data_IF_576120345966
#
_entry.id   IF_576120345966
#
_cell.length_a   1.000
_cell.length_b   1.000
_cell.length_c   1.000
_cell.angle_alpha   90.00
_cell.angle_beta   90.00
_cell.angle_gamma   90.00
#
_symmetry.space_group_name_H-M   'P 1'
#
loop_
_entity.id
_entity.type
_entity.pdbx_description
1 polymer ?
#
# COMPACT_ATOMS: atom_id res chain seq x y z
N UNK A 1 21.02 33.85 51.58
CA UNK A 1 20.50 34.43 50.53
C UNK A 1 20.81 32.94 49.34
N UNK A 2 20.40 31.73 50.00
CA UNK A 2 20.52 30.44 49.16
C UNK A 2 19.61 30.22 48.25
N UNK A 3 18.65 30.41 49.18
CA UNK A 3 16.87 29.47 48.58
C UNK A 3 16.71 30.45 47.23
N UNK A 4 16.95 31.93 47.43
CA UNK A 4 16.41 33.10 46.27
C UNK A 4 17.00 32.41 45.08
N UNK A 5 18.40 32.01 44.77
CA UNK A 5 19.07 31.30 43.97
C UNK A 5 18.91 30.11 43.66
N UNK A 6 17.96 29.30 44.67
CA UNK A 6 17.55 27.88 44.14
C UNK A 6 16.63 27.85 43.16
N UNK A 7 15.59 28.79 44.03
CA UNK A 7 14.23 28.84 43.10
C UNK A 7 14.76 29.37 41.53
N UNK A 8 15.56 30.59 41.31
CA UNK A 8 15.83 31.05 40.02
C UNK A 8 16.13 29.94 39.08
N UNK A 9 17.22 29.24 39.32
CA UNK A 9 17.65 28.14 39.07
C UNK A 9 17.09 26.91 38.55
N UNK A 10 16.28 26.82 39.22
CA UNK A 10 15.03 25.32 39.45
C UNK A 10 13.83 25.78 38.49
N UNK A 11 13.61 26.70 38.38
CA UNK A 11 12.73 27.63 36.97
C UNK A 11 13.14 27.76 35.91
N UNK A 12 14.59 28.07 35.70
CA UNK A 12 15.18 28.19 34.62
C UNK A 12 15.24 26.80 33.70
N UNK A 13 15.42 25.75 34.65
CA UNK A 13 15.87 24.57 34.12
C UNK A 13 14.65 23.97 33.80
N UNK A 14 13.40 23.90 34.70
CA UNK A 14 12.19 23.88 34.23
C UNK A 14 11.64 24.30 32.98
N UNK A 15 11.81 25.51 32.61
CA UNK A 15 11.44 26.25 31.63
C UNK A 15 11.87 25.86 30.34
N UNK A 16 13.70 25.48 30.29
CA UNK A 16 13.97 25.43 29.24
C UNK A 16 13.62 23.77 28.53
N UNK A 17 13.58 22.87 29.67
CA UNK A 17 13.22 21.48 29.66
C UNK A 17 11.46 21.37 29.28
N UNK A 18 10.65 22.42 29.02
CA UNK A 18 9.34 22.70 28.71
C UNK A 18 9.25 22.89 27.14
N UNK A 19 10.01 24.03 27.12
CA UNK A 19 10.45 24.53 25.40
C UNK A 19 10.85 23.25 24.87
N UNK A 20 12.15 22.59 25.23
CA UNK A 20 12.56 21.50 24.43
C UNK A 20 11.93 20.11 24.01
N UNK A 21 10.90 20.14 25.64
CA UNK A 21 9.50 18.81 25.13
C UNK A 21 8.35 19.28 24.32
N UNK A 22 8.61 20.36 24.66
CA UNK A 22 7.14 21.40 22.95
C UNK A 22 7.74 20.87 21.41
N UNK A 23 9.05 21.11 21.58
CA UNK A 23 10.06 21.46 19.93
C UNK A 23 9.80 20.03 19.88
N UNK A 24 10.61 19.08 20.76
CA UNK A 24 10.40 17.64 20.00
C UNK A 24 9.23 17.10 19.93
N UNK A 25 7.89 17.55 20.77
CA UNK A 25 6.41 16.76 20.62
C UNK A 25 5.99 17.38 19.36
N UNK A 26 6.31 18.77 18.80
CA UNK A 26 5.70 18.96 17.88
C UNK A 26 6.99 18.89 16.61
N UNK A 27 7.88 18.40 16.44
CA UNK A 27 8.30 17.50 15.24
C UNK A 27 7.95 16.15 15.13
N UNK A 28 8.57 15.57 16.17
CA UNK A 28 7.97 14.08 16.31
C UNK A 28 6.01 13.36 15.72
N UNK A 29 5.37 14.74 16.15
CA UNK A 29 4.17 14.81 15.32
C UNK A 29 4.05 14.82 13.94
N UNK A 30 4.77 16.04 13.54
CA UNK A 30 4.95 16.63 11.89
C UNK A 30 5.47 15.19 11.18
N UNK A 31 6.69 14.62 12.35
CA UNK A 31 7.56 13.52 11.13
C UNK A 31 6.86 11.95 11.43
N UNK A 32 6.06 11.65 12.18
CA UNK A 32 5.48 10.31 12.32
C UNK A 32 4.53 10.51 10.85
N UNK A 33 3.97 11.31 10.81
CA UNK A 33 2.82 11.82 9.35
C UNK A 33 3.55 11.57 8.08
N UNK A 34 4.98 11.92 7.98
CA UNK A 34 5.45 11.58 6.87
C UNK A 34 6.04 9.73 6.69
N UNK A 35 6.90 9.39 7.68
CA UNK A 35 7.20 8.20 7.38
C UNK A 35 5.91 6.87 6.90
N UNK A 36 4.88 7.02 7.18
CA UNK A 36 3.64 6.79 7.31
C UNK A 36 3.37 6.52 5.79
N UNK A 37 2.99 7.87 5.13
CA UNK A 37 2.72 8.09 3.79
C UNK A 37 3.93 7.56 3.31
N UNK A 38 5.06 8.13 3.33
CA UNK A 38 6.42 7.06 2.29
C UNK A 38 6.19 5.44 2.72
N UNK A 39 6.06 5.12 3.28
CA UNK A 39 6.20 3.82 3.26
C UNK A 39 4.25 2.87 2.38
N UNK A 40 3.94 3.68 2.78
CA UNK A 40 2.59 3.38 2.04
C UNK A 40 2.44 3.59 0.39
N UNK A 41 3.31 4.60 0.23
CA UNK A 41 3.29 5.01 -0.89
C UNK A 41 4.40 3.79 -2.25
N UNK A 42 5.74 3.63 -1.25
CA UNK A 42 6.53 2.80 -1.72
C UNK A 42 6.06 1.62 -1.74
N UNK A 43 5.37 0.88 -0.79
CA UNK A 43 4.23 -0.40 -1.15
C UNK A 43 3.77 -0.31 -2.08
N UNK A 44 2.88 0.79 -2.33
CA UNK A 44 2.28 1.11 -3.10
C UNK A 44 2.64 0.60 -4.84
N UNK A 45 4.12 1.56 -4.51
CA UNK A 45 4.72 1.83 -5.83
C UNK A 45 4.99 0.13 -6.31
N UNK A 46 5.37 -0.52 -5.71
CA UNK A 46 6.22 -1.99 -5.22
C UNK A 46 4.96 -3.00 -6.15
N UNK A 47 3.41 -2.55 -5.34
CA UNK A 47 2.61 -3.69 -5.93
C UNK A 47 2.03 -2.79 -7.69
N UNK A 48 2.80 -1.81 -7.98
CA UNK A 48 2.12 -1.22 -9.14
C UNK A 48 2.54 -1.70 -9.90
N UNK A 49 4.23 -2.27 -9.38
CA UNK A 49 5.52 -2.25 -10.37
C UNK A 49 5.40 -4.25 -10.89
N UNK A 50 4.51 -4.67 -9.72
CA UNK A 50 4.27 -6.15 -10.14
C UNK A 50 3.19 -6.67 -10.80
N UNK A 51 2.21 -5.37 -10.77
CA UNK A 51 1.05 -5.41 -11.52
C UNK A 51 1.44 -5.34 -12.73
N UNK A 52 2.04 -4.55 -13.60
CA UNK A 52 2.82 -4.31 -14.79
C UNK A 52 3.73 -5.31 -15.44
N UNK A 53 4.86 -5.86 -14.44
CA UNK A 53 5.47 -6.68 -14.75
C UNK A 53 4.51 -8.13 -15.11
N UNK A 54 3.50 -8.29 -14.21
CA UNK A 54 2.61 -9.69 -14.53
C UNK A 54 1.71 -9.65 -15.46
N UNK A 55 1.40 -7.79 -16.07
CA UNK A 55 0.36 -7.79 -17.23
C UNK A 55 0.92 -8.15 -18.33
N UNK A 56 2.55 -7.50 -18.55
CA UNK A 56 3.22 -7.66 -19.56
C UNK A 56 4.18 -9.14 -20.00
N UNK A 57 3.91 -9.83 -18.86
CA UNK A 57 4.17 -11.50 -18.83
C UNK A 57 3.00 -12.36 -19.44
N UNK A 58 1.77 -11.97 -19.06
CA UNK A 58 0.53 -12.76 -19.52
C UNK A 58 0.45 -12.44 -20.91
N UNK A 59 0.57 -10.93 -21.66
CA UNK A 59 0.17 -9.96 -22.96
C UNK A 59 0.18 -11.19 -24.04
N UNK A 60 1.34 -12.09 -23.92
CA UNK A 60 1.33 -12.58 -25.05
C UNK A 60 0.61 -14.32 -25.03
N UNK A 61 0.65 -14.76 -23.88
CA UNK A 61 -0.26 -15.86 -24.17
C UNK A 61 -1.37 -15.31 -23.83
N UNK A 62 -2.05 -14.49 -23.29
CA UNK A 62 -3.69 -14.04 -23.63
C UNK A 62 -3.56 -13.92 -25.27
N UNK A 63 -2.89 -13.29 -25.70
CA UNK A 63 -3.36 -12.76 -27.67
C UNK A 63 -3.30 -14.13 -28.46
N UNK A 64 -2.30 -15.29 -28.01
CA UNK A 64 -2.21 -16.31 -28.56
C UNK A 64 -3.38 -17.44 -28.12
N UNK A 65 -4.20 -17.15 -26.85
CA UNK A 65 -5.11 -17.72 -26.40
C UNK A 65 -4.79 -19.04 -25.41
N UNK A 66 -3.07 -19.04 -25.15
CA UNK A 66 -2.56 -20.01 -24.23
C UNK A 66 -3.01 -19.65 -23.08
N UNK A 67 -4.34 -19.79 -22.43
CA UNK A 67 -4.88 -19.54 -21.25
C UNK A 67 -4.12 -20.16 -20.10
N UNK A 68 -3.92 -21.49 -20.43
CA UNK A 68 -3.03 -22.16 -19.85
C UNK A 68 -1.66 -21.59 -19.09
N UNK A 69 -0.86 -21.13 -19.68
CA UNK A 69 0.11 -20.19 -19.13
C UNK A 69 -0.08 -19.28 -18.28
N UNK A 70 -1.42 -18.59 -18.83
CA UNK A 70 -2.15 -17.51 -18.22
C UNK A 70 -2.28 -17.39 -16.34
N UNK A 71 -2.82 -18.85 -16.57
CA UNK A 71 -3.52 -19.30 -14.85
C UNK A 71 -1.80 -19.67 -14.56
N UNK A 72 -1.10 -20.38 -15.38
CA UNK A 72 0.37 -20.74 -14.59
C UNK A 72 1.10 -19.94 -13.61
N UNK A 73 1.22 -18.68 -14.49
CA UNK A 73 2.07 -17.64 -13.96
C UNK A 73 1.05 -16.57 -12.87
N UNK A 74 -0.22 -16.62 -13.11
CA UNK A 74 -0.61 -16.09 -11.74
C UNK A 74 -0.71 -16.78 -10.53
N UNK A 75 -0.77 -18.10 -10.64
CA UNK A 75 -0.38 -18.98 -9.18
C UNK A 75 0.76 -18.93 -9.00
N UNK A 76 2.89 -18.94 -9.64
CA UNK A 76 3.32 -18.51 -9.17
C UNK A 76 3.55 -17.54 -8.73
N UNK A 77 2.94 -16.33 -9.19
CA UNK A 77 3.24 -15.27 -8.60
C UNK A 77 2.33 -14.97 -7.35
N UNK A 78 1.01 -15.96 -6.95
CA UNK A 78 0.70 -15.70 -5.85
C UNK A 78 1.05 -16.35 -5.32
N UNK A 79 2.04 -17.07 -4.95
CA UNK A 79 3.11 -18.02 -4.14
C UNK A 79 4.27 -17.17 -3.85
N UNK A 80 4.42 -16.18 -4.02
CA UNK A 80 4.87 -14.99 -3.44
C UNK A 80 4.74 -14.49 -1.97
N UNK A 81 5.46 -14.32 -0.84
CA UNK A 81 4.79 -14.00 0.31
C UNK A 81 4.53 -12.41 0.44
N UNK A 82 4.16 -11.87 -0.15
CA UNK A 82 4.56 -10.62 0.21
C UNK A 82 3.09 -10.28 -1.16
N UNK A 83 2.57 -10.97 -1.23
CA UNK A 83 1.11 -11.04 -2.34
C UNK A 83 -0.16 -11.82 -1.37
N UNK A 84 -1.11 -11.03 -1.39
CA UNK A 84 -2.03 -11.54 -1.19
C UNK A 84 -3.03 -12.37 -2.08
N UNK A 85 -3.51 -11.89 -2.98
CA UNK A 85 -4.00 -12.42 -4.69
C UNK A 85 -4.09 -11.24 -5.27
N UNK A 86 -3.76 -12.55 -6.34
CA UNK A 86 -3.91 -11.94 -7.70
C UNK A 86 -4.89 -12.49 -8.77
N UNK A 87 -5.54 -11.44 -10.00
CA UNK A 87 -6.63 -12.60 -10.48
C UNK A 87 -7.05 -11.58 -11.58
N UNK A 88 -6.85 -12.18 -12.70
CA UNK A 88 -7.60 -11.38 -14.10
C UNK A 88 -9.14 -11.58 -14.12
N UNK A 89 -9.91 -10.53 -14.38
CA UNK A 89 -11.57 -10.40 -14.10
C UNK A 89 -11.79 -10.02 -15.97
N UNK A 90 -13.02 -10.47 -16.02
CA UNK A 90 -13.36 -9.78 -17.54
C UNK A 90 -14.04 -8.54 -16.69
N UNK A 91 -14.45 -7.86 -18.47
CA UNK A 91 -15.13 -5.98 -18.22
C UNK A 91 -16.26 -6.44 -17.36
N UNK A 92 -16.89 -7.32 -17.00
CA UNK A 92 -18.23 -7.45 -16.12
C UNK A 92 -17.78 -7.99 -14.64
N UNK A 93 -16.73 -7.33 -14.40
CA UNK A 93 -16.20 -8.06 -13.31
C UNK A 93 -15.96 -9.61 -12.44
N UNK A 94 -16.30 -10.37 -13.48
CA UNK A 94 -16.21 -12.02 -12.98
C UNK A 94 -14.48 -12.46 -13.37
N UNK A 95 -14.41 -12.52 -12.32
CA UNK A 95 -13.01 -13.34 -11.84
C UNK A 95 -13.07 -14.81 -12.83
N UNK A 96 -12.33 -14.68 -13.94
CA UNK A 96 -11.84 -15.66 -15.03
C UNK A 96 -10.45 -16.47 -14.36
N UNK A 97 -9.63 -15.83 -14.13
CA UNK A 97 -8.15 -16.84 -14.02
C UNK A 97 -7.60 -15.97 -12.35
N UNK A 98 -7.23 -16.42 -12.12
CA UNK A 98 -6.41 -16.31 -10.53
C UNK A 98 -5.87 -17.23 -10.04
N UNK A 99 -4.36 -16.45 -9.12
CA UNK A 99 -3.81 -17.09 -8.11
C UNK A 99 -4.23 -18.23 -7.15
N UNK A 100 -5.60 -18.17 -6.57
CA UNK A 100 -6.24 -18.45 -5.62
C UNK A 100 -7.53 -19.23 -6.79
N UNK A 101 -7.41 -20.69 -7.28
CA UNK A 101 -8.52 -21.38 -7.76
C UNK A 101 -10.11 -20.87 -7.36
N UNK A 102 -10.57 -21.10 -5.59
CA UNK A 102 -11.51 -21.19 -5.19
C UNK A 102 -12.17 -19.46 -5.22
N UNK A 103 -11.38 -18.53 -6.05
CA UNK A 103 -12.00 -16.92 -6.52
C UNK A 103 -12.46 -17.21 -7.72
N UNK A 104 -11.88 -18.02 -8.87
CA UNK A 104 -12.77 -18.40 -10.24
C UNK A 104 -14.22 -18.01 -10.40
N UNK A 105 -15.23 -17.20 -10.99
CA UNK A 105 -16.16 -17.51 -11.12
C UNK A 105 -17.05 -16.39 -10.14
N UNK A 106 -16.33 -15.91 -8.87
CA UNK A 106 -16.76 -14.66 -8.19
C UNK A 106 -16.42 -13.67 -8.92
N UNK A 107 -17.50 -12.65 -8.58
CA UNK A 107 -17.68 -11.13 -8.58
C UNK A 107 -16.24 -10.59 -7.93
N UNK A 108 -15.55 -9.42 -8.53
CA UNK A 108 -14.53 -8.63 -7.25
C UNK A 108 -15.44 -7.97 -6.42
N UNK A 109 -14.91 -8.11 -5.54
CA UNK A 109 -15.30 -7.51 -4.02
C UNK A 109 -14.85 -6.29 -3.67
N UNK A 110 -13.58 -6.05 -4.48
CA UNK A 110 -12.90 -5.05 -3.76
C UNK A 110 -13.05 -3.60 -3.97
N UNK A 111 -13.32 -3.07 -3.30
CA UNK A 111 -13.62 -1.64 -3.70
C UNK A 111 -12.92 -0.55 -4.79
N UNK A 112 -11.86 -1.09 -4.38
CA UNK A 112 -10.74 -0.49 -6.07
C UNK A 112 -11.03 -0.88 -7.20
N UNK A 113 -11.15 -2.44 -7.17
CA UNK A 113 -11.72 -3.39 -8.41
C UNK A 113 -13.20 -2.79 -9.25
N UNK A 114 -14.17 -2.35 -7.46
CA UNK A 114 -15.23 -1.70 -8.20
C UNK A 114 -15.10 -0.91 -8.80
N UNK A 115 -14.50 0.24 -8.57
CA UNK A 115 -14.20 1.50 -9.02
C UNK A 115 -13.56 1.59 -10.03
N UNK A 116 -12.39 0.84 -10.51
CA UNK A 116 -12.06 0.33 -11.94
C UNK A 116 -12.89 0.16 -12.72
N UNK A 117 -13.84 -0.49 -12.99
CA UNK A 117 -14.74 -1.01 -13.43
C UNK A 117 -15.44 -0.27 -13.46
N UNK A 118 -16.18 0.84 -12.74
CA UNK A 118 -17.20 1.57 -12.98
C UNK A 118 -16.53 3.10 -13.82
N UNK A 119 -15.32 3.51 -13.40
CA UNK A 119 -14.03 4.43 -14.25
C UNK A 119 -13.90 4.06 -15.62
N UNK A 120 -14.12 2.97 -16.06
CA UNK A 120 -13.39 2.32 -17.34
C UNK A 120 -11.92 2.78 -17.26
N UNK A 121 -11.81 2.93 -16.22
CA UNK A 121 -10.02 3.19 -16.51
C UNK A 121 -9.74 2.81 -15.08
N UNK A 122 -8.07 1.73 -15.18
CA UNK A 122 -7.35 1.69 -13.94
C UNK A 122 -7.71 2.57 -12.97
N UNK A 123 -8.35 2.36 -11.94
CA UNK A 123 -8.56 3.55 -11.03
C UNK A 123 -7.12 3.58 -10.31
N UNK A 124 -6.65 4.95 -10.08
CA UNK A 124 -6.20 5.57 -8.68
C UNK A 124 -6.74 5.13 -7.44
N UNK A 125 -7.12 4.05 -7.67
CA UNK A 125 -7.35 3.24 -5.92
C UNK A 125 -5.88 2.76 -5.24
N UNK A 126 -5.05 2.56 -6.52
CA UNK A 126 -3.57 2.59 -6.25
C UNK A 126 -2.87 4.19 -6.33
N UNK A 127 -3.77 5.05 -5.65
CA UNK A 127 -3.24 6.66 -5.38
C UNK A 127 -3.23 6.53 -3.78
#
# INVERSE_FOLDING_TARGET
MDSLFYSLRTKLITSVGLVLILILASFSHRDMKTHERFFLEEARKKARDVTDTVMKSIEYPMLDGEMEYVQAILERVNALKDLRVISLCNSDGVIRYSGNPERIGKIVSSKSSLEALRTHTLTKGLE
#
